data_IF_026822913139
#
_entry.id   IF_026822913139
#
_cell.length_a   1.000
_cell.length_b   1.000
_cell.length_c   1.000
_cell.angle_alpha   90.00
_cell.angle_beta   90.00
_cell.angle_gamma   90.00
#
_symmetry.space_group_name_H-M   'P 1'
#
loop_
_entity.id
_entity.type
_entity.pdbx_description
1 polymer ?
#
# COMPACT_ATOMS: atom_id res chain seq x y z
N UNK A 1 -38.20 -12.30 -3.39
CA UNK A 1 -36.70 -12.45 -3.68
C UNK A 1 -36.52 -10.97 -2.86
N UNK A 2 -35.39 -10.99 -2.25
CA UNK A 2 -34.83 -10.18 -1.53
C UNK A 2 -33.86 -9.03 -2.28
N UNK A 3 -34.77 -7.72 -2.37
CA UNK A 3 -34.05 -6.77 -3.41
C UNK A 3 -32.64 -6.52 -2.68
N UNK A 4 -31.84 -6.36 -3.60
CA UNK A 4 -30.80 -5.54 -3.31
C UNK A 4 -30.54 -4.78 -2.50
N UNK A 5 -30.64 -4.78 -1.10
CA UNK A 5 -30.27 -3.98 -0.09
C UNK A 5 -29.29 -2.81 0.01
N UNK A 6 -29.33 -1.59 -0.62
CA UNK A 6 -28.15 -0.38 -0.36
C UNK A 6 -28.04 -0.39 1.34
N UNK A 7 -26.69 -0.73 1.10
CA UNK A 7 -26.33 -0.15 2.80
C UNK A 7 -25.19 1.10 3.11
N UNK A 8 -26.21 1.90 4.06
CA UNK A 8 -25.04 3.33 4.50
C UNK A 8 -24.27 2.85 5.37
N UNK A 9 -22.89 3.82 4.83
CA UNK A 9 -21.91 3.61 6.43
C UNK A 9 -21.48 4.84 6.67
N UNK A 10 -21.37 5.21 7.61
CA UNK A 10 -20.84 6.49 8.25
C UNK A 10 -19.59 6.18 9.57
N UNK A 11 -18.95 7.07 9.37
CA UNK A 11 -17.52 7.10 9.78
C UNK A 11 -17.52 8.67 10.94
N UNK A 12 -17.46 8.19 12.52
CA UNK A 12 -16.98 9.35 13.59
C UNK A 12 -15.28 9.10 13.92
N UNK A 13 -14.97 10.32 13.82
CA UNK A 13 -13.38 10.04 14.71
C UNK A 13 -13.51 10.70 15.69
N UNK A 14 -13.53 10.93 17.03
CA UNK A 14 -13.19 11.11 18.39
C UNK A 14 -12.69 11.93 19.13
N UNK A 15 -11.46 11.63 18.83
CA UNK A 15 -10.25 11.70 19.52
C UNK A 15 -8.97 12.17 18.18
N UNK A 16 -8.78 13.36 18.38
CA UNK A 16 -9.15 14.71 18.16
C UNK A 16 -10.42 14.40 17.18
N UNK A 17 -11.36 15.12 17.54
CA UNK A 17 -12.91 15.24 16.78
C UNK A 17 -12.44 15.66 15.79
N UNK A 18 -12.55 14.70 14.80
CA UNK A 18 -12.85 15.39 12.96
C UNK A 18 -14.34 15.78 12.76
N UNK A 19 -15.00 16.77 12.30
CA UNK A 19 -16.17 16.80 11.48
C UNK A 19 -15.95 16.42 10.14
N UNK A 20 -17.16 15.45 9.94
CA UNK A 20 -17.70 15.09 8.74
C UNK A 20 -18.72 15.78 7.74
N UNK A 21 -18.96 15.77 6.60
CA UNK A 21 -20.42 16.46 5.94
C UNK A 21 -21.64 14.74 5.70
N UNK A 22 -23.00 14.76 6.48
CA UNK A 22 -23.84 14.14 5.64
C UNK A 22 -24.97 14.38 5.89
N UNK A 23 -25.79 14.23 4.83
CA UNK A 23 -27.39 14.05 4.68
C UNK A 23 -28.03 13.51 5.51
N UNK A 24 -27.74 12.41 6.59
CA UNK A 24 -28.30 11.91 7.45
C UNK A 24 -28.66 12.82 8.42
N UNK A 25 -29.89 12.56 8.60
CA UNK A 25 -29.90 13.89 10.09
C UNK A 25 -29.54 13.25 11.08
N UNK A 26 -29.52 11.82 11.78
CA UNK A 26 -29.54 11.04 12.97
C UNK A 26 -27.84 11.63 12.91
N UNK A 27 -27.16 11.51 12.03
CA UNK A 27 -25.40 11.40 11.84
C UNK A 27 -24.85 12.67 11.50
N UNK A 28 -25.66 13.69 10.74
CA UNK A 28 -25.26 14.56 11.07
C UNK A 28 -24.90 15.29 12.37
N UNK A 29 -26.41 15.25 12.99
CA UNK A 29 -25.61 15.45 14.69
C UNK A 29 -24.48 14.98 15.04
N UNK A 30 -24.21 13.78 14.60
CA UNK A 30 -22.80 12.95 15.72
C UNK A 30 -21.87 13.82 15.22
N UNK A 31 -21.99 14.62 13.68
CA UNK A 31 -21.09 14.83 13.04
C UNK A 31 -20.10 14.36 12.44
N UNK A 32 -20.82 12.99 11.72
CA UNK A 32 -19.73 11.93 11.21
C UNK A 32 -19.43 12.20 9.44
N UNK A 33 -18.73 11.48 9.18
CA UNK A 33 -18.52 11.52 7.78
C UNK A 33 -19.18 10.28 7.09
N UNK A 34 -19.76 10.41 5.81
CA UNK A 34 -20.77 9.95 4.95
C UNK A 34 -19.51 8.43 4.03
N UNK A 35 -19.84 7.31 4.02
CA UNK A 35 -19.01 6.49 3.49
C UNK A 35 -19.51 5.63 2.23
N UNK A 36 -18.83 5.72 0.98
CA UNK A 36 -19.29 5.36 -0.25
C UNK A 36 -18.51 3.86 -0.25
N UNK A 37 -17.90 3.74 0.32
CA UNK A 37 -16.78 2.31 0.45
C UNK A 37 -16.29 1.82 1.46
N UNK A 38 -15.95 0.92 1.71
CA UNK A 38 -14.52 0.33 2.81
C UNK A 38 -14.54 -1.14 2.66
N UNK A 39 -13.31 -1.00 2.98
CA UNK A 39 -12.28 -2.35 3.06
C UNK A 39 -11.24 -2.38 4.11
N UNK A 40 -11.48 -3.80 4.58
CA UNK A 40 -10.52 -4.23 5.79
C UNK A 40 -9.40 -5.00 4.94
N UNK A 41 -8.03 -5.03 5.90
CA UNK A 41 -6.94 -5.79 5.47
C UNK A 41 -5.93 -5.83 6.30
N UNK A 42 -4.87 -6.65 5.37
CA UNK A 42 -3.34 -6.39 6.14
C UNK A 42 -2.74 -5.88 4.98
N UNK A 43 -1.50 -4.79 6.01
CA UNK A 43 -0.74 -4.09 4.74
C UNK A 43 -0.17 -4.57 3.45
N UNK A 44 0.04 -6.28 3.99
CA UNK A 44 0.40 -6.68 2.76
C UNK A 44 -0.25 -7.20 1.91
N UNK A 45 -1.34 -8.08 2.20
CA UNK A 45 -1.56 -8.02 1.05
C UNK A 45 -2.72 -6.76 -0.04
N UNK A 46 -2.93 -5.84 0.79
CA UNK A 46 -3.25 -4.49 0.25
C UNK A 46 -2.26 -3.81 -0.64
N UNK A 47 -0.88 -3.90 -0.02
CA UNK A 47 0.11 -3.35 -0.74
C UNK A 47 0.69 -4.20 -1.65
N UNK A 48 -0.17 -5.56 -1.99
CA UNK A 48 0.74 -6.64 -2.92
C UNK A 48 -0.44 -6.61 -4.22
N UNK A 49 -1.50 -6.05 -3.56
CA UNK A 49 -2.65 -5.72 -4.99
C UNK A 49 -2.03 -4.06 -5.95
N UNK A 50 -1.37 -3.25 -4.64
CA UNK A 50 -0.84 -2.12 -5.39
C UNK A 50 0.42 -2.52 -5.94
N UNK A 51 1.28 -3.55 -5.68
CA UNK A 51 2.63 -3.45 -6.22
C UNK A 51 2.72 -4.64 -7.77
N UNK A 52 1.55 -5.37 -7.81
CA UNK A 52 1.33 -6.40 -9.26
C UNK A 52 1.04 -4.89 -9.98
N UNK A 53 0.57 -4.10 -10.17
CA UNK A 53 0.69 -2.64 -11.33
C UNK A 53 2.19 -2.14 -11.53
N UNK A 54 2.82 -2.20 -10.24
CA UNK A 54 4.51 -1.57 -10.19
C UNK A 54 5.39 -2.82 -11.01
N UNK A 55 5.12 -3.81 -10.70
CA UNK A 55 6.01 -4.84 -11.04
C UNK A 55 5.70 -5.51 -12.52
N UNK A 56 5.11 -5.41 -13.02
CA UNK A 56 4.38 -5.37 -14.59
C UNK A 56 5.43 -4.54 -15.48
N UNK A 57 5.93 -3.40 -14.83
CA UNK A 57 7.03 -2.42 -15.28
C UNK A 57 8.45 -3.02 -14.69
N UNK A 58 8.73 -3.58 -13.74
CA UNK A 58 9.52 -4.17 -13.61
C UNK A 58 10.12 -5.52 -14.67
N UNK A 59 8.94 -6.05 -14.71
CA UNK A 59 9.29 -7.29 -15.37
C UNK A 59 9.98 -6.73 -16.93
N UNK A 60 9.69 -5.62 -17.73
CA UNK A 60 10.41 -5.26 -18.76
C UNK A 60 12.09 -4.54 -18.48
N UNK A 61 12.44 -4.68 -17.83
CA UNK A 61 13.73 -4.33 -17.16
C UNK A 61 14.57 -5.74 -17.32
N UNK A 62 14.00 -7.20 -16.54
CA UNK A 62 14.48 -7.88 -16.75
C UNK A 62 15.28 -8.64 -17.73
N UNK A 63 13.83 -8.20 -19.15
CA UNK A 63 14.25 -8.44 -20.29
C UNK A 63 15.28 -7.74 -21.41
N UNK A 64 15.44 -6.70 -20.18
CA UNK A 64 17.07 -5.62 -20.79
C UNK A 64 18.48 -6.55 -20.44
N UNK A 65 18.07 -7.22 -19.57
CA UNK A 65 19.96 -8.08 -18.97
C UNK A 65 19.92 -9.16 -20.42
N UNK A 66 18.93 -9.88 -20.30
CA UNK A 66 19.06 -11.07 -21.31
C UNK A 66 19.30 -10.14 -22.77
N UNK A 67 19.01 -9.36 -22.79
CA UNK A 67 19.22 -8.91 -24.29
C UNK A 67 20.50 -8.24 -24.67
N UNK A 68 21.36 -7.55 -23.59
CA UNK A 68 22.97 -7.34 -23.53
C UNK A 68 23.32 -8.39 -23.24
N UNK A 69 23.13 -9.15 -22.72
CA UNK A 69 24.05 -10.67 -22.75
C UNK A 69 23.81 -11.37 -24.63
N UNK A 70 22.85 -11.63 -25.17
CA UNK A 70 22.55 -12.02 -26.21
C UNK A 70 23.31 -11.21 -27.13
N UNK A 71 23.20 -9.73 -27.10
CA UNK A 71 24.25 -8.98 -27.94
C UNK A 71 26.18 -9.10 -27.75
N UNK A 72 26.17 -9.46 -26.65
CA UNK A 72 27.37 -9.81 -26.43
C UNK A 72 27.81 -11.52 -26.68
N UNK A 73 27.28 -12.24 -26.89
CA UNK A 73 27.56 -13.45 -27.19
C UNK A 73 27.49 -13.57 -29.09
N UNK A 74 26.30 -12.69 -29.64
CA UNK A 74 26.16 -12.00 -31.25
C UNK A 74 27.56 -11.50 -31.51
N UNK A 75 28.41 -10.53 -30.25
CA UNK A 75 29.64 -9.81 -31.06
C UNK A 75 30.75 -10.91 -30.67
N UNK A 76 30.44 -11.69 -29.82
CA UNK A 76 31.62 -12.81 -30.14
C UNK A 76 31.91 -13.70 -30.94
N UNK A 77 30.87 -14.65 -31.64
CA UNK A 77 30.45 -15.39 -32.29
C UNK A 77 31.06 -14.48 -34.06
N UNK A 78 30.83 -13.25 -33.88
CA UNK A 78 31.20 -12.78 -35.25
C UNK A 78 32.59 -12.29 -35.24
N UNK A 79 33.53 -12.34 -34.49
CA UNK A 79 35.05 -11.66 -33.76
C UNK A 79 35.64 -12.95 -33.96
N UNK A 80 35.39 -14.01 -34.59
CA UNK A 80 36.37 -15.58 -34.83
C UNK A 80 37.64 -15.51 -34.72
N UNK A 81 38.06 -14.24 -34.15
CA UNK A 81 39.84 -14.21 -34.02
C UNK A 81 40.61 -13.89 -32.38
N UNK A 82 39.46 -13.65 -31.58
CA UNK A 82 40.17 -13.15 -30.33
C UNK A 82 39.15 -12.87 -29.22
N UNK A 83 37.82 -13.82 -28.97
CA UNK A 83 37.11 -13.13 -28.30
C UNK A 83 36.29 -14.27 -27.68
N UNK A 84 36.26 -15.63 -27.70
CA UNK A 84 35.99 -17.37 -26.90
C UNK A 84 37.16 -17.25 -25.35
N UNK A 85 38.13 -16.43 -25.24
CA UNK A 85 38.28 -16.18 -24.04
C UNK A 85 37.34 -15.70 -22.93
N UNK A 86 37.38 -13.77 -23.53
CA UNK A 86 36.27 -13.86 -22.88
C UNK A 86 35.20 -13.66 -22.19
N UNK A 87 34.41 -14.63 -23.13
CA UNK A 87 32.84 -15.60 -22.63
C UNK A 87 33.22 -16.45 -21.94
N UNK A 88 33.81 -17.40 -21.96
CA UNK A 88 34.34 -18.21 -20.98
C UNK A 88 34.68 -17.80 -19.67
N UNK A 89 35.52 -16.52 -19.45
CA UNK A 89 35.87 -15.91 -18.46
C UNK A 89 34.50 -15.38 -17.79
N UNK A 90 33.68 -14.75 -18.83
CA UNK A 90 32.73 -13.86 -18.29
C UNK A 90 31.78 -14.78 -17.60
N UNK A 91 31.33 -16.52 -18.17
CA UNK A 91 30.76 -17.63 -17.48
C UNK A 91 31.34 -17.93 -16.47
N UNK A 92 32.42 -18.00 -16.33
CA UNK A 92 33.27 -18.60 -14.83
C UNK A 92 33.11 -17.29 -13.72
N UNK A 93 33.30 -15.88 -13.90
CA UNK A 93 33.11 -15.10 -13.56
C UNK A 93 31.58 -14.93 -13.08
N UNK A 94 30.78 -15.40 -13.51
CA UNK A 94 29.06 -15.57 -13.41
C UNK A 94 28.82 -15.54 -11.59
N UNK A 95 29.45 -16.30 -11.32
CA UNK A 95 29.68 -16.40 -9.85
C UNK A 95 30.32 -15.70 -8.81
N UNK A 96 31.75 -14.61 -9.99
CA UNK A 96 32.24 -13.45 -8.94
C UNK A 96 31.34 -12.18 -8.83
N UNK A 97 31.95 -11.23 -8.31
CA UNK A 97 31.62 -9.81 -7.70
C UNK A 97 31.53 -9.57 -9.35
N UNK A 98 30.58 -8.38 -9.14
CA UNK A 98 30.13 -8.05 -10.58
C UNK A 98 31.47 -6.40 -10.65
N UNK A 99 31.86 -6.81 -9.86
CA UNK A 99 33.68 -5.43 -10.04
C UNK A 99 34.55 -6.22 -10.17
N UNK A 100 34.34 -7.65 -10.43
CA UNK A 100 35.78 -8.32 -11.12
C UNK A 100 35.29 -8.64 -12.60
N UNK A 101 33.97 -8.62 -12.62
CA UNK A 101 33.55 -8.73 -14.00
C UNK A 101 33.74 -7.24 -14.56
N UNK A 102 33.26 -6.06 -14.22
CA UNK A 102 33.75 -4.55 -14.75
C UNK A 102 35.16 -4.37 -14.90
N UNK A 103 36.32 -4.95 -13.92
CA UNK A 103 37.50 -4.98 -14.49
C UNK A 103 37.77 -5.72 -15.00
N UNK A 104 37.38 -7.15 -15.48
CA UNK A 104 38.13 -7.79 -16.46
C UNK A 104 37.39 -7.45 -17.86
N UNK A 105 36.37 -6.70 -18.20
CA UNK A 105 35.40 -6.11 -19.16
C UNK A 105 36.70 -4.55 -19.91
N UNK A 106 36.92 -4.26 -18.46
CA UNK A 106 37.94 -2.92 -19.02
C UNK A 106 39.69 -3.57 -19.49
N UNK A 107 39.77 -4.73 -18.23
CA UNK A 107 41.41 -4.99 -18.87
C UNK A 107 41.17 -5.86 -20.56
N UNK A 108 40.78 -6.40 -20.58
CA UNK A 108 40.59 -7.26 -22.08
C UNK A 108 40.15 -6.23 -23.33
N UNK A 109 39.14 -5.65 -22.82
CA UNK A 109 38.63 -5.23 -24.21
C UNK A 109 39.32 -3.29 -24.31
N UNK A 110 40.69 -2.72 -23.73
CA UNK A 110 41.31 -1.84 -23.91
C UNK A 110 40.97 -0.86 -25.01
N UNK A 111 40.14 0.29 -25.21
CA UNK A 111 40.37 1.57 -25.85
C UNK A 111 38.95 1.65 -27.05
N UNK A 112 38.25 0.55 -27.28
CA UNK A 112 37.62 0.59 -28.15
C UNK A 112 35.82 1.34 -27.54
N UNK A 113 35.67 2.57 -28.40
CA UNK A 113 34.23 3.39 -27.76
C UNK A 113 33.53 2.55 -27.30
N UNK A 114 32.94 1.56 -28.45
CA UNK A 114 32.20 0.27 -28.11
C UNK A 114 31.95 0.09 -26.87
N UNK A 115 32.86 0.25 -25.45
CA UNK A 115 32.84 -0.57 -24.76
C UNK A 115 32.38 0.15 -23.66
N UNK A 116 32.68 1.70 -23.61
CA UNK A 116 32.01 2.24 -22.92
C UNK A 116 30.88 2.56 -22.29
N UNK A 117 30.30 2.02 -23.37
CA UNK A 117 28.78 1.88 -23.51
C UNK A 117 27.90 0.86 -22.22
N UNK A 118 28.83 -0.67 -22.81
CA UNK A 118 28.94 -1.77 -21.62
C UNK A 118 29.45 -1.76 -20.64
N UNK A 119 30.31 -0.83 -20.12
CA UNK A 119 30.45 -0.92 -18.77
C UNK A 119 29.79 0.38 -17.83
N UNK A 120 29.39 1.35 -19.19
CA UNK A 120 28.19 2.24 -19.09
C UNK A 120 26.70 1.64 -18.06
N UNK A 121 26.09 0.61 -18.68
CA UNK A 121 25.19 -0.08 -18.43
C UNK A 121 25.62 -0.93 -17.14
N UNK A 122 26.76 -1.85 -16.81
CA UNK A 122 27.05 -2.60 -15.78
C UNK A 122 27.02 -1.74 -14.93
N UNK A 123 27.59 -0.33 -14.75
CA UNK A 123 27.53 0.31 -13.53
C UNK A 123 26.39 1.02 -13.06
N UNK A 124 25.18 1.19 -13.67
CA UNK A 124 23.94 1.26 -13.62
C UNK A 124 23.34 0.05 -13.04
N UNK A 125 23.21 -1.14 -13.30
CA UNK A 125 23.09 -1.88 -12.69
C UNK A 125 23.63 -2.56 -11.20
N UNK A 126 24.77 -2.36 -10.86
CA UNK A 126 25.34 -2.51 -9.77
C UNK A 126 24.72 -1.08 -8.93
N UNK A 127 24.29 0.56 -9.35
CA UNK A 127 23.80 1.04 -8.49
C UNK A 127 22.94 0.79 -7.84
N UNK A 128 21.73 0.29 -9.41
CA UNK A 128 20.25 -0.77 -8.65
C UNK A 128 20.43 -1.92 -8.04
N UNK A 129 21.62 -2.84 -8.19
CA UNK A 129 21.63 -4.07 -6.87
C UNK A 129 22.08 -3.44 -6.05
N UNK A 130 23.01 -2.41 -5.78
CA UNK A 130 23.19 -1.63 -4.05
C UNK A 130 21.96 -1.42 -3.92
N UNK A 131 21.18 -0.06 -4.70
CA UNK A 131 19.89 0.07 -4.26
C UNK A 131 18.85 -0.86 -3.84
N UNK A 132 19.32 -2.40 -4.04
CA UNK A 132 18.26 -3.19 -3.64
C UNK A 132 18.87 -3.86 -2.50
N UNK A 133 20.42 -4.06 -2.52
CA UNK A 133 20.88 -4.77 -1.31
C UNK A 133 21.54 -4.21 0.15
N UNK A 134 21.82 -3.09 0.02
CA UNK A 134 21.37 -1.88 0.90
C UNK A 134 19.67 -2.11 1.84
N UNK A 135 19.17 -2.74 1.24
CA UNK A 135 17.77 -2.91 2.01
C UNK A 135 18.60 -3.53 3.16
N UNK A 136 18.33 -3.15 4.28
CA UNK A 136 18.66 -3.68 5.75
C UNK A 136 17.76 -5.32 5.33
N UNK A 137 17.98 -6.47 6.17
CA UNK A 137 17.64 -7.92 6.23
C UNK A 137 16.59 -7.48 6.71
N UNK A 138 15.50 -7.68 6.01
CA UNK A 138 14.13 -8.13 6.55
C UNK A 138 13.65 -7.56 8.10
N UNK A 139 13.50 -6.61 8.83
CA UNK A 139 13.68 -6.66 10.18
C UNK A 139 12.12 -6.64 10.20
N UNK A 140 11.66 -7.72 11.12
CA UNK A 140 10.26 -8.38 11.13
C UNK A 140 9.54 -7.20 11.27
N UNK A 141 9.05 -7.00 9.92
CA UNK A 141 8.12 -5.47 9.86
C UNK A 141 7.07 -6.08 10.64
N UNK A 142 6.72 -5.11 11.77
CA UNK A 142 5.50 -5.60 12.40
C UNK A 142 4.45 -5.59 11.88
N UNK A 143 3.42 -6.33 11.68
CA UNK A 143 2.41 -7.03 10.76
C UNK A 143 1.53 -5.06 10.89
N UNK A 144 1.24 -4.76 10.05
CA UNK A 144 0.37 -3.55 10.52
C UNK A 144 -1.02 -4.02 9.86
N UNK A 145 -2.40 -3.35 10.38
CA UNK A 145 -3.59 -3.74 10.11
C UNK A 145 -4.37 -2.26 9.20
N UNK A 146 -5.13 -2.47 8.23
CA UNK A 146 -5.33 -1.35 7.48
C UNK A 146 -6.62 -1.37 7.33
N UNK A 147 -7.54 -0.56 7.25
CA UNK A 147 -8.87 -0.57 6.80
C UNK A 147 -8.64 0.91 5.74
N UNK A 148 -9.52 1.11 4.34
CA UNK A 148 -9.41 2.15 3.22
C UNK A 148 -10.74 2.16 3.93
N UNK A 149 -11.10 3.59 3.08
CA UNK A 149 -12.64 4.03 2.80
C UNK A 149 -12.28 5.16 1.42
N UNK A 150 -13.45 5.04 1.14
CA UNK A 150 -14.10 6.04 -0.14
C UNK A 150 -14.67 7.14 0.78
N UNK A 151 -15.03 8.37 0.65
CA UNK A 151 -15.63 9.30 0.63
C UNK A 151 -15.75 10.84 -0.25
N UNK A 152 -16.86 11.13 -0.24
CA UNK A 152 -16.63 12.81 -1.11
C UNK A 152 -15.83 13.49 -0.15
N UNK A 153 -15.51 14.62 -0.85
CA UNK A 153 -14.60 15.68 -0.36
C UNK A 153 -15.26 16.88 0.55
N UNK A 154 -15.26 17.01 1.81
CA UNK A 154 -16.19 17.37 2.43
C UNK A 154 -15.38 18.44 4.08
N UNK A 155 -15.91 18.99 4.40
CA UNK A 155 -15.32 19.46 6.40
C UNK A 155 -14.12 18.07 6.50
N UNK A 156 -14.26 16.97 6.75
CA UNK A 156 -12.96 16.26 7.18
C UNK A 156 -11.91 16.27 6.23
N UNK A 157 -11.84 16.76 5.47
CA UNK A 157 -10.75 16.69 4.50
C UNK A 157 -9.77 17.57 4.59
N UNK A 158 -9.41 18.83 5.25
CA UNK A 158 -8.34 19.42 5.52
C UNK A 158 -7.89 18.72 6.57
N UNK A 159 -8.51 18.30 7.60
CA UNK A 159 -7.62 17.79 8.98
C UNK A 159 -6.76 16.15 8.50
N UNK A 160 -7.79 15.44 8.09
CA UNK A 160 -7.38 14.32 7.42
C UNK A 160 -5.81 14.49 6.52
N UNK A 161 -5.94 15.15 5.10
CA UNK A 161 -4.62 15.63 4.67
C UNK A 161 -3.76 16.16 5.62
N UNK A 162 -4.27 16.60 6.80
CA UNK A 162 -2.91 17.42 7.94
C UNK A 162 -2.32 15.88 8.06
N UNK A 163 -3.15 15.23 9.02
CA UNK A 163 -2.75 14.41 9.33
C UNK A 163 -2.14 13.28 8.54
N UNK A 164 -2.52 13.16 7.46
CA UNK A 164 -1.19 12.40 6.36
C UNK A 164 -0.16 12.64 6.18
N UNK A 165 -0.28 14.39 5.68
CA UNK A 165 1.50 14.95 5.75
C UNK A 165 1.61 14.92 6.79
N UNK A 166 1.75 15.07 7.95
CA UNK A 166 2.04 14.65 9.35
C UNK A 166 3.07 13.37 9.60
N UNK A 167 2.35 12.29 8.87
CA UNK A 167 2.81 11.15 9.16
C UNK A 167 3.72 10.41 8.04
N UNK A 168 3.58 11.56 7.16
CA UNK A 168 4.24 11.41 5.67
C UNK A 168 6.27 12.14 6.37
N UNK A 169 6.05 12.48 6.84
CA UNK A 169 7.23 13.83 7.33
C UNK A 169 8.39 13.05 8.36
N UNK A 170 8.10 12.49 9.03
CA UNK A 170 8.57 11.00 9.64
C UNK A 170 9.58 11.80 10.90
N UNK A 171 9.11 12.62 11.22
CA UNK A 171 9.85 13.38 12.74
C UNK A 171 9.34 12.59 13.85
N UNK A 172 10.05 11.52 14.28
CA UNK A 172 9.85 10.66 14.92
C UNK A 172 8.56 10.47 15.53
N UNK A 173 8.78 11.96 16.24
CA UNK A 173 8.04 12.43 17.89
C UNK A 173 6.30 12.94 17.44
N UNK A 174 6.41 12.92 16.59
CA UNK A 174 4.68 13.52 17.17
C UNK A 174 3.98 13.66 16.15
N UNK A 175 3.84 12.10 15.58
CA UNK A 175 2.73 11.53 14.47
C UNK A 175 1.40 12.02 14.95
N UNK A 176 0.76 12.21 14.45
CA UNK A 176 -0.89 12.55 14.90
C UNK A 176 -1.55 11.58 14.87
N UNK A 177 -1.92 11.21 16.05
CA UNK A 177 -2.92 10.03 16.02
C UNK A 177 -4.56 9.81 16.40
N UNK A 178 -5.28 9.16 16.16
CA UNK A 178 -6.72 9.19 16.21
C UNK A 178 -7.14 8.59 16.95
N UNK A 179 -7.04 9.00 18.50
CA UNK A 179 -7.23 7.93 19.34
C UNK A 179 -8.57 6.81 19.44
N UNK A 180 -9.84 7.69 18.60
CA UNK A 180 -10.91 6.44 18.62
C UNK A 180 -11.66 6.72 17.04
N UNK A 181 -12.16 5.91 16.41
CA UNK A 181 -12.67 5.77 15.48
C UNK A 181 -13.57 4.62 15.06
N UNK A 182 -15.02 4.93 15.08
CA UNK A 182 -16.13 4.30 14.68
C UNK A 182 -16.71 4.25 13.63
N UNK A 183 -16.91 3.41 12.84
CA UNK A 183 -17.59 3.21 11.59
C UNK A 183 -18.81 2.52 11.83
N UNK A 184 -19.71 3.22 11.16
CA UNK A 184 -21.43 2.27 11.60
C UNK A 184 -21.99 1.60 10.04
N UNK A 185 -22.81 0.77 10.23
CA UNK A 185 -23.53 0.43 8.79
C UNK A 185 -24.67 -0.29 9.19
N UNK A 186 -25.66 0.64 8.23
CA UNK A 186 -26.82 0.89 8.68
C UNK A 186 -27.72 0.35 7.16
N UNK A 187 -28.85 -0.90 7.25
CA UNK A 187 -29.54 -0.45 6.01
C UNK A 187 -30.23 0.51 5.98
N UNK A 188 -30.27 0.65 4.16
CA UNK A 188 -31.24 1.98 3.47
C UNK A 188 -32.58 1.66 3.87
N UNK A 189 -33.23 3.11 4.82
CA UNK A 189 -34.75 3.16 5.09
C UNK A 189 -34.52 2.38 6.68
N UNK A 190 -33.18 1.53 6.98
CA UNK A 190 -33.57 0.19 8.54
C UNK A 190 -33.35 1.80 9.83
N UNK A 191 -33.79 1.80 10.65
CA UNK A 191 -34.00 2.21 11.72
C UNK A 191 -32.60 2.06 12.77
N UNK A 192 -32.06 1.52 12.58
CA UNK A 192 -30.91 0.25 13.82
C UNK A 192 -29.13 0.21 12.69
N UNK A 193 -28.17 0.73 13.66
CA UNK A 193 -26.93 -0.22 13.13
C UNK A 193 -27.24 -1.65 13.11
N UNK A 194 -26.85 -1.86 12.16
CA UNK A 194 -26.63 -3.85 12.38
C UNK A 194 -25.06 -3.99 12.34
N UNK A 195 -24.28 -3.47 11.88
CA UNK A 195 -22.43 -3.80 12.21
C UNK A 195 -21.77 -2.47 12.49
N UNK A 196 -20.84 -2.15 13.43
CA UNK A 196 -20.00 -1.11 14.04
C UNK A 196 -18.68 -2.04 14.13
N UNK A 197 -17.86 -1.27 13.63
CA UNK A 197 -16.32 -1.12 14.14
C UNK A 197 -15.84 -0.21 15.04
N UNK A 198 -15.02 -0.55 15.97
CA UNK A 198 -14.04 0.73 16.88
C UNK A 198 -12.89 0.32 16.89
N UNK A 199 -12.39 1.35 15.84
CA UNK A 199 -11.22 1.24 16.12
C UNK A 199 -10.04 2.23 16.68
N UNK A 200 -9.06 1.81 17.66
CA UNK A 200 -8.67 2.92 18.37
C UNK A 200 -7.18 2.62 18.02
N UNK A 201 -6.03 3.77 18.24
CA UNK A 201 -5.16 4.60 17.74
C UNK A 201 -4.28 4.20 15.96
N UNK A 202 -5.73 5.26 15.61
CA UNK A 202 -5.84 5.51 14.10
C UNK A 202 -4.40 6.05 13.79
N UNK A 203 -4.10 5.71 12.35
CA UNK A 203 -3.29 6.88 12.08
C UNK A 203 -3.26 6.67 10.30
N UNK A 204 -3.51 7.87 9.82
CA UNK A 204 -3.45 7.82 8.45
C UNK A 204 -2.02 7.47 7.82
N UNK A 205 -2.33 6.50 6.67
CA UNK A 205 -1.42 5.84 6.22
C UNK A 205 -1.15 6.24 4.40
N UNK A 206 -2.49 6.45 3.47
CA UNK A 206 -2.43 6.88 2.39
C UNK A 206 -3.55 7.85 2.51
N UNK A 207 -3.57 8.92 1.42
CA UNK A 207 -4.67 9.94 1.35
C UNK A 207 -4.79 9.85 -0.72
N UNK A 208 -5.90 9.92 -1.19
CA UNK A 208 -5.48 10.15 -2.52
C UNK A 208 -6.89 10.67 -2.66
N UNK A 209 -6.62 11.62 -3.62
CA UNK A 209 -7.76 12.77 -4.63
C UNK A 209 -7.91 12.40 -5.76
N UNK A 210 -9.15 11.66 -6.04
CA UNK A 210 -9.97 11.63 -7.46
C UNK A 210 -10.83 12.25 -7.63
N UNK A 211 -10.08 13.13 -8.95
CA UNK A 211 -11.35 13.58 -9.66
C UNK A 211 -11.77 13.19 -11.04
N UNK A 212 -13.01 13.29 -11.63
CA UNK A 212 -13.82 12.62 -12.03
C UNK A 212 -14.51 13.78 -12.90
N UNK A 213 -14.46 13.37 -14.70
CA UNK A 213 -15.33 14.85 -15.22
C UNK A 213 -16.60 15.02 -14.87
N UNK A 214 -17.35 13.61 -14.71
CA UNK A 214 -18.90 13.65 -14.82
C UNK A 214 -19.18 14.22 -13.03
N UNK A 215 -18.40 13.95 -11.67
CA UNK A 215 -18.85 13.88 -10.33
C UNK A 215 -18.34 15.43 -10.14
N UNK A 216 -20.01 16.07 -9.27
CA UNK A 216 -19.66 17.37 -9.01
C UNK A 216 -18.97 17.62 -7.85
N UNK A 217 -18.52 16.92 -7.17
CA UNK A 217 -17.47 16.74 -6.21
C UNK A 217 -16.26 15.63 -6.08
N UNK A 218 -15.26 16.04 -5.68
CA UNK A 218 -13.97 14.75 -6.10
C UNK A 218 -14.66 14.21 -5.14
N UNK A 219 -14.00 12.69 -5.38
CA UNK A 219 -13.72 11.32 -3.95
C UNK A 219 -12.42 11.69 -3.72
N UNK A 220 -12.29 10.71 -2.38
CA UNK A 220 -11.12 10.81 -2.03
C UNK A 220 -10.93 9.48 -1.11
N UNK A 221 -9.30 9.06 -1.02
CA UNK A 221 -9.71 7.04 -0.88
C UNK A 221 -8.56 7.33 0.51
N UNK A 222 -9.02 7.37 1.45
CA UNK A 222 -8.31 7.36 2.82
C UNK A 222 -7.85 6.05 3.41
N UNK A 223 -6.62 5.54 3.56
CA UNK A 223 -5.87 4.41 4.18
C UNK A 223 -5.52 4.99 5.71
N UNK A 224 -6.08 4.00 6.70
CA UNK A 224 -6.09 4.12 8.03
C UNK A 224 -4.97 2.98 8.76
N UNK A 225 -3.92 3.24 9.22
CA UNK A 225 -3.77 1.77 10.18
C UNK A 225 -4.66 2.22 12.02
N UNK A 226 -4.25 1.01 12.11
CA UNK A 226 -4.74 0.81 14.14
C UNK A 226 -3.98 -0.26 14.80
N UNK A 227 -4.16 -0.19 16.08
CA UNK A 227 -3.35 -1.13 17.09
C UNK A 227 -4.27 -2.47 17.48
N UNK A 228 -5.73 -1.42 17.95
CA UNK A 228 -7.09 -2.16 18.09
C UNK A 228 -7.79 -2.23 17.53
N UNK A 229 -9.10 -2.86 16.84
CA UNK A 229 -10.57 -3.29 16.40
C UNK A 229 -11.12 -4.29 17.51
N UNK A 230 -12.45 -3.73 17.06
CA UNK A 230 -13.89 -4.17 18.08
C UNK A 230 -15.14 -4.33 16.72
N UNK A 231 -15.34 -5.48 16.82
CA UNK A 231 -16.67 -5.41 15.65
C UNK A 231 -17.66 -6.29 16.74
N UNK A 232 -18.68 -5.16 16.79
CA UNK A 232 -20.10 -5.46 17.08
C UNK A 232 -21.21 -5.76 16.01
N UNK A 233 -22.01 -6.43 15.76
CA UNK A 233 -22.85 -6.92 14.95
C UNK A 233 -24.01 -7.00 16.10
N UNK A 234 -25.52 -6.59 15.68
CA UNK A 234 -26.66 -6.50 15.94
C UNK A 234 -27.19 -7.65 14.78
N UNK A 235 -27.80 -9.03 15.44
CA UNK A 235 -28.43 -10.02 13.98
C UNK A 235 -30.29 -9.22 14.65
N UNK A 236 -29.91 -9.44 12.71
CA UNK A 236 -31.84 -8.97 12.78
C UNK A 236 -32.50 -9.72 12.69
N UNK A 237 -33.94 -10.12 13.82
CA UNK A 237 -34.92 -11.21 13.30
C UNK A 237 -35.49 -10.80 12.37
N UNK A 238 -36.63 -12.07 11.99
CA UNK A 238 -37.81 -11.22 11.19
C UNK A 238 -38.27 -10.24 10.86
N UNK A 239 -38.88 -10.19 12.57
CA UNK A 239 -39.36 -8.81 13.04
C UNK A 239 -38.56 -7.54 13.01
N UNK A 240 -37.66 -7.26 13.05
CA UNK A 240 -36.87 -6.25 13.35
C UNK A 240 -36.53 -6.06 14.25
N UNK A 241 -36.61 -7.11 15.28
CA UNK A 241 -35.96 -6.72 16.80
C UNK A 241 -34.61 -7.06 16.68
N UNK A 242 -33.34 -6.64 17.16
CA UNK A 242 -32.53 -6.95 17.56
C UNK A 242 -32.25 -8.09 18.45
N UNK A 243 -31.32 -9.18 18.14
CA UNK A 243 -30.73 -10.64 18.80
C UNK A 243 -29.60 -10.08 19.67
N UNK A 244 -29.77 -10.90 20.73
CA UNK A 244 -28.21 -10.10 21.75
C UNK A 244 -27.28 -10.10 21.03
N UNK A 245 -26.35 -8.53 21.33
CA UNK A 245 -25.32 -8.09 20.34
C UNK A 245 -24.04 -9.17 20.58
N UNK A 246 -23.20 -9.61 19.60
CA UNK A 246 -22.53 -10.29 19.10
C UNK A 246 -20.97 -8.76 18.75
N UNK A 247 -20.35 -9.36 20.32
CA UNK A 247 -19.27 -8.61 19.94
C UNK A 247 -18.04 -9.19 20.16
N UNK A 248 -16.71 -8.93 19.45
CA UNK A 248 -15.65 -9.02 19.44
C UNK A 248 -14.56 -8.78 19.28
N UNK A 249 -13.21 -8.56 19.79
CA UNK A 249 -12.28 -7.55 19.33
C UNK A 249 -11.00 -8.43 19.27
N UNK A 250 -9.86 -7.58 18.74
CA UNK A 250 -8.55 -7.89 18.28
C UNK A 250 -7.57 -6.83 19.14
N UNK A 251 -6.35 -6.97 19.91
CA UNK A 251 -5.37 -6.14 20.23
C UNK A 251 -4.38 -6.80 19.16
N UNK A 252 -3.90 -5.64 18.22
CA UNK A 252 -2.61 -6.02 17.13
C UNK A 252 -1.38 -5.94 17.46
N UNK A 253 -1.06 -5.33 18.59
CA UNK A 253 0.27 -5.00 19.09
C UNK A 253 0.50 -6.35 20.39
N UNK A 254 -0.54 -6.76 21.47
CA UNK A 254 -0.46 -7.56 22.25
C UNK A 254 -0.93 -8.88 21.15
N UNK A 255 -1.46 -9.04 19.85
CA UNK A 255 -2.02 -10.52 19.46
C UNK A 255 -2.56 -11.00 20.70
N UNK A 256 -3.34 -10.75 21.01
CA UNK A 256 -4.97 -11.18 21.91
C UNK A 256 -6.10 -10.33 22.09
N UNK A 257 -6.59 -11.53 22.12
CA UNK A 257 -8.71 -11.27 21.97
C UNK A 257 -8.77 -10.22 22.85
N UNK A 258 -9.55 -8.98 22.67
CA UNK A 258 -9.84 -8.04 23.50
C UNK A 258 -10.78 -8.57 24.29
N UNK A 259 -11.32 -8.43 25.30
CA UNK A 259 -12.00 -9.17 26.24
C UNK A 259 -13.45 -8.58 25.92
N UNK A 260 -14.41 -9.16 25.90
CA UNK A 260 -16.06 -9.08 25.81
C UNK A 260 -16.82 -9.23 26.16
#
# INVERSE_FOLDING_TARGET
>A
MAGSGTIDAFMQILDPVVEGETIDKEFKEKKAIEILSFEFGDQGNLAEAAYEDADKERSSNKKSFDNVMDELKFFSEKNKGGSSGLLSKLRTAKHGSLRDQEQMVRDELGKDARYKDIAGRLREQRKVQRRNHAKKPPEERKKSYIFRIDKKLDLSSPPLFHAYCSTSMQEQNKVETFGEVKLFFRELGGIGIFLQYDFKECKIRGYELHTEADSILPSETITFSFLSCTMTYWPQTERGVADPLISRGWDFQTNEPLGG
#
